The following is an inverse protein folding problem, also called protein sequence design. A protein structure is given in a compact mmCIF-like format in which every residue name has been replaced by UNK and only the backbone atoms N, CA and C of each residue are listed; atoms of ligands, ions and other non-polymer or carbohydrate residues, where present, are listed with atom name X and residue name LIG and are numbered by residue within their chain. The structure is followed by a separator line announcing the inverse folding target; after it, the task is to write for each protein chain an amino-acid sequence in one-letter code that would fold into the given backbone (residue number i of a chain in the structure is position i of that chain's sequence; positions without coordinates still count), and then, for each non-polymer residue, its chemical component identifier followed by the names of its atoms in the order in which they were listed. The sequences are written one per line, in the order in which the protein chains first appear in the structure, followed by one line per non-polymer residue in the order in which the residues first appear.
data_IF_258183556570
#
_entry.id   IF_258183556570
#
_cell.length_a   1.000
_cell.length_b   1.000
_cell.length_c   1.000
_cell.angle_alpha   90.00
_cell.angle_beta   90.00
_cell.angle_gamma   90.00
#
_symmetry.space_group_name_H-M   'P 1'
#
loop_
_entity.id
_entity.type
_entity.pdbx_description
1 polymer ?
#
# COMPACT_ATOMS: atom_id res chain seq x y z
N UNK A 1 -14.79 25.30 -3.70
CA UNK A 1 -13.32 25.73 -4.64
C UNK A 1 -13.06 23.93 -3.93
N UNK A 2 -13.01 23.07 -5.25
CA UNK A 2 -12.22 21.67 -5.00
C UNK A 2 -10.54 21.81 -5.15
N UNK A 3 -10.22 22.03 -3.94
CA UNK A 3 -8.84 21.94 -3.93
C UNK A 3 -8.20 20.77 -4.60
N UNK A 4 -7.45 20.83 -5.65
CA UNK A 4 -7.03 20.31 -7.14
C UNK A 4 -5.80 19.36 -5.81
N UNK A 5 -6.44 17.86 -6.24
CA UNK A 5 -5.66 16.71 -5.17
C UNK A 5 -3.98 16.95 -6.14
N UNK A 6 -4.37 17.34 -7.06
CA UNK A 6 -2.55 17.82 -7.45
C UNK A 6 -1.55 18.50 -7.20
N UNK A 7 -1.79 19.19 -5.93
CA UNK A 7 -0.65 19.96 -5.36
C UNK A 7 -0.27 19.61 -4.10
N UNK A 8 -1.12 18.30 -3.54
CA UNK A 8 -1.48 17.58 -2.34
C UNK A 8 0.10 16.89 -2.23
N UNK A 9 0.63 16.82 -1.13
CA UNK A 9 2.07 16.01 -0.39
C UNK A 9 1.75 15.32 0.92
N UNK A 10 2.81 14.59 1.01
CA UNK A 10 2.50 14.04 2.57
C UNK A 10 1.79 12.84 2.41
N UNK A 11 1.48 12.79 4.14
CA UNK A 11 0.52 11.59 4.72
C UNK A 11 -0.62 12.49 4.81
N UNK A 12 -2.00 11.80 4.14
CA UNK A 12 -3.25 12.46 4.49
C UNK A 12 -4.01 12.38 6.22
N UNK A 13 -3.56 10.77 6.50
CA UNK A 13 -3.69 10.74 8.07
C UNK A 13 -2.66 9.29 8.30
N UNK A 14 -2.87 9.42 9.78
CA UNK A 14 -2.17 7.99 10.07
C UNK A 14 -2.85 7.31 10.90
N UNK A 15 -4.13 7.59 11.12
CA UNK A 15 -5.53 6.89 11.43
C UNK A 15 -5.87 5.71 10.46
N UNK A 16 -5.20 4.55 10.48
CA UNK A 16 -6.06 3.56 9.59
C UNK A 16 -5.28 2.27 9.43
N UNK A 17 -5.61 1.32 9.82
CA UNK A 17 -4.57 -0.21 8.89
C UNK A 17 -4.17 -0.11 7.82
N UNK A 18 -3.00 -0.28 7.09
CA UNK A 18 -2.62 -1.28 5.65
C UNK A 18 -1.44 -0.66 5.47
N UNK A 19 -0.78 -1.80 4.38
CA UNK A 19 0.39 -1.25 3.36
C UNK A 19 0.00 -0.75 2.00
N UNK A 20 0.76 -0.06 1.58
CA UNK A 20 0.88 0.42 0.31
C UNK A 20 2.25 0.58 -0.44
N UNK A 21 2.40 0.40 -1.52
CA UNK A 21 3.17 0.61 -2.46
C UNK A 21 2.94 1.47 -3.13
N UNK A 22 4.39 2.56 -3.42
CA UNK A 22 4.54 3.37 -4.55
C UNK A 22 5.96 3.55 -4.98
N UNK A 23 5.26 3.42 -6.28
CA UNK A 23 6.41 3.30 -7.49
C UNK A 23 6.38 4.32 -8.37
N UNK A 24 8.10 5.26 -8.53
CA UNK A 24 7.94 6.33 -9.10
C UNK A 24 8.13 5.91 -10.86
N UNK A 25 7.15 5.15 -11.51
CA UNK A 25 6.81 4.94 -13.04
C UNK A 25 5.29 4.90 -13.24
N UNK A 26 5.04 4.61 -14.40
CA UNK A 26 3.78 5.07 -14.94
C UNK A 26 2.83 3.96 -14.58
N UNK A 27 1.61 3.72 -14.03
CA UNK A 27 0.50 2.74 -14.03
C UNK A 27 0.76 1.87 -14.54
N UNK A 28 0.78 1.80 -16.22
CA UNK A 28 0.81 0.61 -16.68
C UNK A 28 2.15 -0.36 -16.85
N UNK A 29 3.39 0.24 -16.59
CA UNK A 29 4.23 -0.75 -16.48
C UNK A 29 4.28 -1.21 -14.71
N UNK A 30 4.03 -0.56 -14.36
CA UNK A 30 3.57 -1.17 -12.87
C UNK A 30 2.46 -2.29 -12.72
N UNK A 31 1.46 -2.20 -13.45
CA UNK A 31 0.42 -3.08 -13.46
C UNK A 31 0.80 -4.25 -14.17
N UNK A 32 1.45 -4.04 -15.31
CA UNK A 32 2.37 -4.86 -15.69
C UNK A 32 3.11 -6.12 -14.97
N UNK A 33 4.13 -5.39 -14.58
CA UNK A 33 5.22 -5.81 -13.50
C UNK A 33 4.40 -6.55 -12.68
N UNK A 34 3.32 -6.18 -11.72
CA UNK A 34 2.60 -6.83 -10.59
C UNK A 34 2.06 -7.99 -11.07
N UNK A 35 1.47 -7.76 -12.50
CA UNK A 35 0.84 -9.52 -12.89
C UNK A 35 1.54 -10.29 -13.18
N UNK A 36 2.90 -10.13 -13.26
CA UNK A 36 3.67 -10.85 -13.62
C UNK A 36 4.34 -11.35 -12.97
N UNK A 37 4.62 -10.98 -11.73
CA UNK A 37 5.54 -11.35 -10.14
C UNK A 37 4.70 -11.48 -9.57
N UNK A 38 3.21 -11.52 -8.99
CA UNK A 38 2.09 -12.08 -9.14
C UNK A 38 1.62 -13.13 -9.24
N UNK A 39 1.72 -13.65 -10.88
CA UNK A 39 1.09 -14.90 -11.79
C UNK A 39 -0.44 -14.30 -12.07
N UNK A 40 -0.81 -12.93 -11.95
CA UNK A 40 -2.36 -12.71 -11.84
C UNK A 40 -2.53 -12.98 -12.97
N UNK A 41 -4.25 -13.32 -12.67
CA UNK A 41 -5.11 -14.66 -13.69
C UNK A 41 -5.64 -13.38 -14.99
N UNK A 42 -6.02 -11.99 -14.15
CA UNK A 42 -6.45 -10.63 -14.65
C UNK A 42 -5.90 -9.34 -14.23
N UNK A 43 -5.70 -8.99 -15.52
CA UNK A 43 -5.28 -7.15 -15.74
C UNK A 43 -6.58 -6.53 -16.12
N UNK A 44 -7.22 -6.18 -15.92
CA UNK A 44 -8.00 -4.65 -16.26
C UNK A 44 -7.75 -3.47 -16.18
N UNK A 45 -7.62 -2.51 -17.93
CA UNK A 45 -7.00 -1.15 -17.44
C UNK A 45 -8.09 -0.07 -17.79
N UNK A 46 -8.07 0.72 -17.15
CA UNK A 46 -8.12 2.08 -16.70
C UNK A 46 -10.24 1.94 -16.32
N UNK A 47 -10.14 1.07 -14.86
CA UNK A 47 -11.09 0.47 -14.47
C UNK A 47 -12.49 1.65 -14.19
N UNK A 48 -12.42 2.86 -14.41
CA UNK A 48 -13.41 3.93 -13.43
C UNK A 48 -14.67 3.37 -14.47
N UNK A 49 -15.76 3.60 -14.06
CA UNK A 49 -16.63 3.02 -14.30
C UNK A 49 -17.26 2.04 -14.49
N UNK A 50 -16.02 1.05 -14.46
CA UNK A 50 -16.52 -0.38 -15.35
C UNK A 50 -16.99 -1.14 -13.76
N UNK A 51 -17.36 -2.28 -14.29
CA UNK A 51 -17.68 -3.56 -13.13
C UNK A 51 -16.77 -4.46 -12.97
N UNK A 52 -15.88 -4.39 -11.88
CA UNK A 52 -14.79 -5.48 -11.52
C UNK A 52 -15.40 -6.45 -10.24
N UNK A 53 -14.98 -7.87 -10.67
CA UNK A 53 -15.27 -9.03 -9.67
C UNK A 53 -13.88 -8.83 -8.68
N UNK A 54 -14.15 -8.61 -7.80
CA UNK A 54 -13.12 -8.65 -6.32
C UNK A 54 -12.74 -10.39 -6.28
N UNK A 55 -11.15 -10.16 -6.24
CA UNK A 55 -11.52 -11.65 -5.46
C UNK A 55 -10.74 -11.66 -4.71
N UNK A 56 -9.82 -12.97 -4.08
CA UNK A 56 -9.09 -12.65 -2.72
C UNK A 56 -7.75 -12.12 -2.74
N UNK A 57 -7.32 -12.39 -3.96
CA UNK A 57 -6.04 -11.54 -4.12
C UNK A 57 -6.00 -10.56 -5.31
N UNK A 58 -6.46 -9.60 -5.14
CA UNK A 58 -6.47 -8.22 -6.07
C UNK A 58 -5.81 -7.01 -5.38
N UNK A 59 -5.56 -5.94 -6.41
CA UNK A 59 -4.88 -4.91 -6.14
C UNK A 59 -5.74 -3.61 -6.97
N UNK A 60 -5.67 -2.48 -6.23
CA UNK A 60 -5.67 -1.20 -7.09
C UNK A 60 -4.39 -0.57 -7.63
N UNK A 61 -4.10 -0.57 -9.11
CA UNK A 61 -3.11 0.54 -9.52
C UNK A 61 -3.13 1.52 -10.02
N UNK A 62 -2.93 2.77 -9.77
CA UNK A 62 -3.37 4.12 -9.92
C UNK A 62 -2.33 5.04 -9.39
N UNK A 63 -2.87 6.60 -10.52
CA UNK A 63 -2.01 7.41 -10.15
C UNK A 63 -2.83 8.55 -10.36
N UNK A 64 -2.29 9.60 -9.13
CA UNK A 64 -3.07 10.92 -9.08
C UNK A 64 -2.66 11.82 -10.17
N UNK A 65 -3.87 12.67 -11.00
CA UNK A 65 -3.12 13.49 -11.58
C UNK A 65 -2.83 14.84 -11.49
N UNK A 66 -1.01 14.87 -12.17
CA UNK A 66 -0.28 15.98 -11.51
C UNK A 66 0.93 15.08 -10.21
N UNK A 67 0.74 14.05 -10.36
CA UNK A 67 1.83 12.98 -9.02
C UNK A 67 2.58 11.94 -10.09
N UNK A 68 3.81 12.28 -9.78
CA UNK A 68 4.65 11.06 -10.53
C UNK A 68 4.83 9.58 -10.30
N UNK A 69 4.55 9.15 -8.74
CA UNK A 69 3.80 8.05 -8.37
C UNK A 69 2.84 7.63 -8.64
N UNK A 70 2.95 6.16 -8.44
CA UNK A 70 1.56 5.27 -8.63
C UNK A 70 1.78 4.71 -7.41
N UNK A 71 0.47 4.65 -7.20
CA UNK A 71 0.11 3.72 -5.40
C UNK A 71 -0.37 2.26 -6.15
N UNK A 72 -0.06 1.45 -5.23
CA UNK A 72 0.07 -0.12 -4.80
C UNK A 72 -1.08 -0.37 -4.08
N UNK A 73 -1.97 -0.80 -3.58
CA UNK A 73 -3.16 -0.74 -2.58
C UNK A 73 -3.63 -2.43 -2.94
N UNK A 74 -3.32 -3.15 -1.75
CA UNK A 74 -4.02 -4.43 -1.77
C UNK A 74 -5.27 -4.59 -1.12
N UNK A 75 -6.25 -5.42 -0.95
CA UNK A 75 -7.68 -5.98 -0.38
C UNK A 75 -7.05 -6.41 1.45
N UNK A 76 -7.26 -4.66 1.90
CA UNK A 76 -6.83 -5.87 3.45
C UNK A 76 -7.92 -7.37 4.17
N UNK A 77 -7.28 -7.80 4.26
CA UNK A 77 -7.50 -9.16 4.39
C UNK A 77 -8.29 -9.07 6.38
N UNK A 78 -8.02 -7.85 6.98
CA UNK A 78 -8.50 -7.47 8.81
C UNK A 78 -10.02 -7.36 8.74
N UNK A 79 -10.53 -7.60 7.26
CA UNK A 79 -11.88 -7.46 7.45
C UNK A 79 -12.05 -9.28 7.12
N UNK A 80 -11.44 -10.08 6.51
CA UNK A 80 -11.26 -11.44 7.38
C UNK A 80 -11.46 -11.32 8.81
N UNK A 81 -12.63 -11.74 9.16
CA UNK A 81 -12.56 -12.16 10.67
C UNK A 81 -11.42 -13.03 11.09
N UNK A 82 -10.70 -12.55 11.71
CA UNK A 82 -9.24 -13.34 12.31
C UNK A 82 -10.11 -14.04 13.55
N UNK A 83 -10.46 -14.98 13.42
CA UNK A 83 -11.24 -15.78 14.30
C UNK A 83 -10.98 -15.56 15.32
N UNK A 84 -11.78 -14.70 15.84
CA UNK A 84 -12.53 -14.67 17.13
C UNK A 84 -13.56 -15.42 17.14
N UNK A 85 -13.08 -16.84 17.24
CA UNK A 85 -13.73 -18.24 17.97
C UNK A 85 -13.02 -17.94 19.33
N UNK A 86 -14.62 -17.13 20.22
CA UNK A 86 -14.29 -17.07 21.27
C UNK A 86 -14.05 -19.02 22.25
N UNK A 87 -13.81 -19.24 21.15
CA UNK A 87 -13.49 -21.09 21.92
C UNK A 87 -12.05 -21.49 21.16
N UNK A 88 -11.20 -20.96 21.42
CA UNK A 88 -9.55 -21.53 21.19
C UNK A 88 -8.91 -21.43 22.36
N UNK A 89 -8.68 -22.15 23.21
CA UNK A 89 -7.65 -22.18 24.46
C UNK A 89 -6.43 -22.95 24.10
N UNK A 90 -6.74 -23.42 22.48
CA UNK A 90 -5.74 -24.43 22.40
C UNK A 90 -5.25 -24.07 20.59
N UNK A 91 -5.08 -22.61 19.85
CA UNK A 91 -4.33 -22.69 18.61
C UNK A 91 -2.82 -23.05 18.75
N UNK A 92 -2.21 -23.93 18.22
CA UNK A 92 -1.59 -24.56 18.34
C UNK A 92 -0.13 -23.12 17.46
N UNK A 93 0.82 -22.57 17.95
CA UNK A 93 1.57 -21.82 17.37
C UNK A 93 2.27 -21.91 15.96
N UNK A 94 2.31 -23.06 15.46
CA UNK A 94 2.89 -23.33 14.06
C UNK A 94 0.87 -23.20 13.20
N UNK A 95 0.04 -23.53 13.83
CA UNK A 95 -0.95 -23.20 13.01
C UNK A 95 -1.43 -21.70 12.97
N UNK A 96 -0.98 -20.75 13.59
CA UNK A 96 -1.70 -19.43 13.86
C UNK A 96 -0.06 -18.97 12.82
N UNK A 97 1.15 -19.31 12.82
CA UNK A 97 2.14 -19.07 11.72
C UNK A 97 1.78 -19.35 9.97
N UNK A 98 1.17 -20.37 10.01
CA UNK A 98 0.77 -21.34 8.86
C UNK A 98 -0.32 -20.15 8.07
N UNK A 99 -1.71 -19.63 9.30
CA UNK A 99 -2.54 -18.98 9.15
C UNK A 99 -2.18 -17.57 8.45
N UNK A 100 -1.19 -16.90 9.41
CA UNK A 100 -0.59 -15.52 9.38
C UNK A 100 0.61 -15.57 8.05
N UNK A 101 1.20 -16.92 7.55
CA UNK A 101 2.10 -16.83 6.35
C UNK A 101 1.06 -16.78 5.06
N UNK A 102 -0.47 -17.28 5.09
CA UNK A 102 -1.02 -17.03 4.03
C UNK A 102 -1.55 -15.68 4.13
N UNK A 103 -2.05 -15.37 5.16
CA UNK A 103 -2.65 -13.81 4.99
C UNK A 103 -1.30 -13.02 4.30
N UNK A 104 -0.21 -12.73 4.71
CA UNK A 104 0.89 -11.89 4.51
C UNK A 104 0.97 -12.51 2.93
N UNK A 105 0.83 -13.56 2.02
CA UNK A 105 1.19 -13.61 0.91
C UNK A 105 -0.06 -13.35 -0.03
N UNK A 106 -1.58 -12.80 1.05
CA UNK A 106 -2.40 -12.11 0.11
C UNK A 106 -2.26 -10.43 0.01
N UNK A 107 -1.34 -10.15 1.37
CA UNK A 107 -1.05 -8.56 0.95
C UNK A 107 -0.01 -8.16 0.04
N UNK A 108 -0.49 -6.88 0.22
CA UNK A 108 1.45 -6.15 -0.25
C UNK A 108 2.08 -6.56 0.70
N UNK A 109 3.51 -7.03 0.14
CA UNK A 109 5.18 -6.76 1.29
C UNK A 109 5.87 -6.09 0.72
N UNK A 110 7.37 -6.22 1.62
CA UNK A 110 8.30 -5.85 1.23
C UNK A 110 9.10 -5.64 -0.22
N UNK A 111 8.57 -7.33 -0.12
CA UNK A 111 9.30 -7.96 -1.20
C UNK A 111 8.59 -7.60 -2.75
N UNK A 112 7.37 -6.91 -2.89
CA UNK A 112 6.52 -6.35 -3.94
C UNK A 112 7.69 -5.37 -4.60
N UNK A 113 7.57 -4.32 -3.33
CA UNK A 113 8.21 -3.18 -3.58
C UNK A 113 9.81 -3.25 -3.92
N UNK A 114 10.54 -4.04 -3.46
CA UNK A 114 11.93 -4.70 -4.02
C UNK A 114 11.76 -5.28 -5.45
N UNK A 115 11.44 -5.97 -5.66
CA UNK A 115 10.91 -6.57 -6.91
C UNK A 115 10.37 -5.96 -8.32
N UNK A 116 9.44 -4.91 -7.45
CA UNK A 116 8.77 -3.90 -8.98
C UNK A 116 10.60 -3.03 -8.91
N UNK A 117 11.09 -2.36 -7.78
CA UNK A 117 12.30 -1.58 -8.04
C UNK A 117 13.30 -2.44 -8.98
N UNK A 118 13.40 -3.72 -8.93
CA UNK A 118 15.01 -4.21 -9.70
C UNK A 118 14.19 -4.57 -11.05
N UNK A 119 12.65 -4.81 -11.37
CA UNK A 119 12.38 -5.34 -12.64
C UNK A 119 12.12 -4.04 -13.08
N UNK A 120 11.30 -2.92 -12.81
CA UNK A 120 11.18 -1.59 -13.85
C UNK A 120 12.41 -0.68 -13.27
N UNK A 121 13.60 -0.58 -12.96
CA UNK A 121 14.82 0.07 -12.81
C UNK A 121 14.42 1.48 -12.33
N UNK A 122 13.76 1.52 -11.10
CA UNK A 122 13.07 3.11 -10.69
C UNK A 122 12.69 2.43 -8.78
N UNK A 123 12.65 3.84 -8.27
CA UNK A 123 12.49 3.93 -6.74
C UNK A 123 11.12 3.46 -6.71
N UNK A 124 11.13 2.44 -5.46
CA UNK A 124 9.89 2.26 -4.82
C UNK A 124 9.99 2.16 -3.24
N UNK A 125 8.93 2.60 -2.93
CA UNK A 125 8.82 2.53 -1.40
C UNK A 125 6.92 1.61 -0.72
N UNK A 126 8.08 0.51 -0.20
CA UNK A 126 7.07 0.03 0.65
C UNK A 126 6.44 1.00 2.12
N UNK A 127 5.33 0.90 2.65
CA UNK A 127 4.79 1.74 3.51
C UNK A 127 3.62 1.28 3.82
N UNK A 128 3.82 1.07 5.54
CA UNK A 128 3.10 0.27 6.46
C UNK A 128 2.55 1.50 7.50
N UNK A 129 1.45 1.01 7.80
CA UNK A 129 0.46 2.04 9.48
C UNK A 129 -0.25 1.23 9.74
N UNK A 130 0.00 0.76 11.16
CA UNK A 130 -1.26 0.28 11.84
C UNK A 130 -1.59 1.08 13.04
N UNK A 131 -2.65 2.03 13.02
CA UNK A 131 -3.52 2.68 13.98
C UNK A 131 -4.04 2.07 15.60
N UNK A 132 -3.92 0.54 15.46
CA UNK A 132 -4.58 -0.11 16.16
C UNK A 132 -3.16 -0.38 17.42
N UNK A 133 -1.85 -0.40 16.75
CA UNK A 133 -1.10 -0.44 17.46
C UNK A 133 0.21 0.78 17.57
N UNK A 134 -0.24 1.71 16.84
CA UNK A 134 0.43 3.07 17.05
C UNK A 134 1.88 2.63 16.51
N UNK A 135 2.01 2.01 14.96
CA UNK A 135 3.27 1.66 14.82
C UNK A 135 3.53 2.26 12.94
N UNK A 136 4.18 2.49 12.49
CA UNK A 136 4.26 2.55 11.11
C UNK A 136 5.67 2.26 10.51
N UNK A 137 6.33 2.52 9.05
CA UNK A 137 7.24 1.64 9.27
C UNK A 137 7.14 2.07 7.49
N UNK A 138 8.77 1.86 6.90
CA UNK A 138 8.93 1.72 5.48
C UNK A 138 9.67 1.42 4.80
N UNK A 139 10.08 0.91 3.69
CA UNK A 139 11.37 0.56 3.11
C UNK A 139 11.51 1.12 1.90
N UNK A 140 12.91 1.83 1.15
CA UNK A 140 13.05 2.91 0.32
C UNK A 140 14.14 2.29 -0.50
N UNK A 141 13.41 0.88 -2.02
CA UNK A 141 14.29 0.26 -2.87
C UNK A 141 14.62 1.07 -4.11
N UNK A 142 15.34 1.37 -4.75
CA UNK A 142 16.37 2.10 -6.03
C UNK A 142 17.15 0.45 -6.53
N UNK A 143 16.41 0.21 -8.25
CA UNK A 143 17.62 -0.17 -9.02
C UNK A 143 17.41 -2.27 -8.01
N UNK A 144 16.27 -2.23 -7.11
CA UNK A 144 16.84 -3.63 -6.14
C UNK A 144 17.71 -3.08 -5.12
N UNK A 145 18.34 -1.96 -4.68
CA UNK A 145 19.37 -1.89 -3.71
C UNK A 145 18.13 -1.21 -2.72
N UNK A 146 18.50 -1.34 -1.01
CA UNK A 146 17.78 -1.25 -0.10
C UNK A 146 18.33 0.47 -0.03
N UNK A 147 18.05 1.41 -0.09
CA UNK A 147 18.38 2.71 0.57
C UNK A 147 17.79 3.25 1.55
N UNK A 148 16.68 3.34 2.37
CA UNK A 148 16.55 3.07 3.83
C UNK A 148 15.63 1.91 4.35
N UNK A 149 15.26 2.23 5.16
CA UNK A 149 14.55 1.13 5.98
C UNK A 149 14.11 1.69 7.79
N UNK A 150 13.01 2.21 8.40
CA UNK A 150 12.79 2.31 9.13
C UNK A 150 11.34 1.86 9.84
N UNK A 151 11.23 1.96 11.13
CA UNK A 151 10.04 1.26 12.14
C UNK A 151 9.81 1.59 13.16
N UNK A 152 8.78 1.86 13.96
CA UNK A 152 8.48 2.13 14.85
C UNK A 152 7.74 0.80 15.34
N UNK A 153 7.79 0.57 16.74
CA UNK A 153 6.68 -0.18 17.33
C UNK A 153 5.65 0.93 18.28
N UNK A 154 4.80 0.40 19.27
CA UNK A 154 3.88 0.47 19.99
C UNK A 154 4.05 2.01 20.74
N UNK A 155 4.13 2.82 20.42
CA UNK A 155 4.15 4.08 20.98
C UNK A 155 5.16 5.27 20.04
N UNK A 156 5.39 4.37 18.83
CA UNK A 156 5.97 5.08 17.94
C UNK A 156 7.22 5.11 18.19
N UNK A 157 7.95 4.52 19.16
CA UNK A 157 9.95 4.27 19.18
C UNK A 157 10.13 3.42 18.16
N UNK A 158 11.53 4.20 17.96
CA UNK A 158 11.62 3.78 16.68
C UNK A 158 12.65 2.33 16.95
N UNK A 159 12.29 1.34 16.52
CA UNK A 159 12.72 -0.12 16.37
C UNK A 159 13.99 -0.49 15.44
N UNK A 160 13.67 0.17 14.13
CA UNK A 160 14.61 0.12 13.07
C UNK A 160 14.73 1.33 12.50
N UNK A 161 15.69 1.80 12.34
CA UNK A 161 16.44 2.81 11.12
C UNK A 161 18.18 2.36 10.91
N UNK A 162 18.00 3.03 9.09
CA UNK A 162 19.27 2.82 8.63
C UNK A 162 19.02 3.02 7.48
N UNK A 163 19.75 4.25 6.70
CA UNK A 163 19.71 5.34 5.81
C UNK A 163 20.91 5.32 5.16
N UNK A 164 21.46 5.24 3.64
CA UNK A 164 21.92 5.60 2.95
C UNK A 164 21.89 6.91 2.55
N UNK A 165 20.66 7.65 2.50
CA UNK A 165 19.87 8.80 1.47
C UNK A 165 20.06 9.74 2.64
N UNK A 166 19.47 9.28 3.95
CA UNK A 166 20.00 10.90 4.99
C UNK A 166 21.15 10.11 6.08
N UNK A 167 21.86 11.25 6.43
CA UNK A 167 22.69 11.59 7.71
C UNK A 167 22.30 11.47 9.02
N UNK A 168 21.08 11.96 8.93
CA UNK A 168 20.82 12.76 10.24
C UNK A 168 19.80 11.57 11.12
N UNK A 169 19.61 11.94 12.53
CA UNK A 169 19.47 10.98 13.48
C UNK A 169 17.89 11.74 13.28
N UNK A 170 16.64 11.32 13.42
CA UNK A 170 15.42 11.07 13.70
C UNK A 170 15.31 11.71 15.01
N UNK A 171 14.99 12.89 15.48
CA UNK A 171 14.87 13.61 16.38
C UNK A 171 13.64 14.82 16.62
N UNK A 172 12.58 14.28 15.66
CA UNK A 172 11.00 14.83 15.68
C UNK A 172 10.22 13.08 15.77
N UNK A 173 9.26 13.17 15.54
CA UNK A 173 8.17 12.54 15.75
C UNK A 173 8.27 11.45 14.54
N UNK A 174 7.70 10.27 14.63
CA UNK A 174 8.09 9.10 13.67
C UNK A 174 6.70 10.10 12.51
N UNK A 175 6.01 10.21 12.69
CA UNK A 175 4.80 11.06 11.97
C UNK A 175 5.17 12.19 11.24
N UNK A 176 5.89 13.29 11.65
CA UNK A 176 6.50 14.21 11.21
C UNK A 176 7.36 14.09 11.02
N UNK A 177 8.55 12.65 10.88
CA UNK A 177 9.52 12.14 9.95
C UNK A 177 9.11 11.86 8.31
N UNK A 178 8.21 10.66 8.67
CA UNK A 178 7.35 10.14 7.27
C UNK A 178 6.45 10.77 6.69
N UNK A 179 5.70 12.13 7.25
CA UNK A 179 5.26 12.82 6.32
C UNK A 179 6.43 14.36 5.46
N UNK A 180 7.20 14.56 6.07
CA UNK A 180 8.36 15.18 5.78
C UNK A 180 8.87 14.48 4.31
N UNK A 181 9.46 13.18 4.96
CA UNK A 181 10.01 12.19 3.52
C UNK A 181 9.39 12.28 2.65
N UNK A 182 7.57 11.96 2.82
CA UNK A 182 6.71 11.93 1.76
C UNK A 182 6.63 13.06 1.11
N UNK A 183 6.28 14.41 1.22
CA UNK A 183 6.37 15.46 0.86
C UNK A 183 7.73 15.62 0.10
N UNK A 184 9.11 15.35 0.79
CA UNK A 184 10.65 15.86 -0.40
C UNK A 184 10.35 14.59 -1.39
N UNK A 185 10.05 13.42 -1.44
CA UNK A 185 9.98 12.72 -2.35
C UNK A 185 8.98 13.06 -3.60
N UNK A 186 7.75 14.14 -3.27
CA UNK A 186 6.57 14.46 -4.29
C UNK A 186 5.66 13.78 -4.00
N UNK A 187 5.17 12.51 -3.08
CA UNK A 187 4.35 11.51 -2.57
C UNK A 187 3.56 12.43 -2.43
N UNK A 188 2.12 11.44 -2.29
CA UNK A 188 0.92 11.81 -1.81
C UNK A 188 0.24 10.68 -1.45
N UNK A 189 -0.04 10.59 0.30
CA UNK A 189 -0.57 9.11 0.50
C UNK A 189 -1.85 9.54 1.24
N UNK A 190 -2.90 9.28 0.37
CA UNK A 190 -4.38 9.44 0.62
C UNK A 190 -4.83 9.01 1.53
N UNK A 191 -4.49 7.81 2.48
CA UNK A 191 -4.70 7.55 3.76
C UNK A 191 -6.41 6.68 3.11
N UNK A 192 -6.59 6.34 4.65
CA UNK A 192 -8.34 5.43 4.15
C UNK A 192 -9.52 6.77 3.27
N UNK A 193 -9.20 7.23 3.12
CA UNK A 193 -10.03 8.12 2.40
C UNK A 193 -10.02 7.47 0.91
N UNK A 194 -9.07 7.32 0.64
CA UNK A 194 -8.80 6.65 -1.13
C UNK A 194 -9.40 4.84 -0.72
N UNK A 195 -9.09 4.35 0.26
CA UNK A 195 -9.61 2.56 0.85
C UNK A 195 -11.65 2.74 0.42
N UNK A 196 -12.13 3.61 1.50
CA UNK A 196 -13.05 4.45 1.41
C UNK A 196 -14.20 5.05 0.17
N UNK A 197 -13.19 5.55 -0.40
CA UNK A 197 -13.60 6.15 -2.05
C UNK A 197 -13.43 4.73 -2.87
N UNK A 198 -12.91 3.90 -2.76
CA UNK A 198 -13.20 2.81 -3.84
C UNK A 198 -13.80 2.07 -3.47
N UNK A 199 -14.55 1.76 -2.08
CA UNK A 199 -15.59 1.05 -1.72
C UNK A 199 -14.56 -0.36 -0.81
N UNK A 200 -13.38 -0.17 -1.09
CA UNK A 200 -12.57 -1.75 -1.14
C UNK A 200 -13.05 -1.79 0.05
N UNK A 201 -12.71 -1.19 1.11
CA UNK A 201 -12.75 -1.72 2.49
C UNK A 201 -14.23 -2.79 2.75
N UNK A 202 -15.48 -2.35 2.26
CA UNK A 202 -16.64 -3.06 2.62
C UNK A 202 -17.50 -3.71 1.30
N UNK A 203 -16.30 -3.93 0.82
CA UNK A 203 -16.60 -5.56 -0.23
C UNK A 203 -15.98 -6.76 0.02
N UNK A 204 -16.09 -8.00 -0.26
CA UNK A 204 -15.92 -9.38 0.18
C UNK A 204 -15.37 -9.79 -1.32
N UNK A 205 -14.51 -10.99 -1.27
CA UNK A 205 -14.44 -11.54 -3.20
C UNK A 205 -15.63 -12.39 -3.66
N UNK A 206 -16.02 -12.56 -4.82
CA UNK A 206 -17.07 -12.18 -5.48
C UNK A 206 -17.98 -11.40 -5.66
N UNK A 207 -17.89 -9.77 -4.82
CA UNK A 207 -18.79 -8.98 -5.37
C UNK A 207 -17.95 -8.63 -6.50
N UNK A 208 -19.16 -7.46 -6.97
CA UNK A 208 -19.30 -6.67 -8.45
C UNK A 208 -18.93 -5.62 -7.79
N UNK A 209 -17.74 -4.73 -8.34
CA UNK A 209 -18.19 -3.03 -7.94
C UNK A 209 -17.79 -2.23 -9.19
N UNK A 210 -17.97 -1.26 -8.81
CA UNK A 210 -18.09 0.04 -10.34
C UNK A 210 -17.23 1.29 -9.41
N UNK A 211 -15.80 1.52 -9.90
CA UNK A 211 -15.12 2.73 -9.27
C UNK A 211 -15.97 4.25 -9.51
N UNK A 212 -16.05 5.16 -9.15
CA UNK A 212 -16.17 6.23 -9.47
C UNK A 212 -15.06 6.82 -9.34
N UNK A 213 -14.94 8.06 -10.06
CA UNK A 213 -14.00 9.18 -9.88
C UNK A 213 -14.90 10.42 -10.27
N UNK A 214 -16.27 10.96 -9.58
CA UNK A 214 -16.98 12.05 -9.47
C UNK A 214 -15.58 13.03 -9.82
N UNK A 215 -14.44 13.53 -8.81
CA UNK A 215 -14.01 14.55 -9.03
C UNK A 215 -12.88 14.92 -9.82
N UNK A 216 -12.81 13.81 -10.83
CA UNK A 216 -11.57 13.30 -11.82
C UNK A 216 -10.31 13.61 -11.64
N UNK A 217 -9.77 12.97 -10.28
CA UNK A 217 -8.89 13.23 -9.09
C UNK A 217 -7.51 12.17 -10.09
N UNK A 218 -8.34 10.89 -11.33
CA UNK A 218 -7.19 10.03 -11.03
C UNK A 218 -6.93 9.85 -12.84
N UNK A 219 -5.43 10.02 -12.44
CA UNK A 219 -4.90 9.85 -14.46
C UNK A 219 -5.72 8.45 -14.36
N UNK A 220 -4.82 7.34 -14.47
CA UNK A 220 -5.52 6.37 -14.84
C UNK A 220 -5.62 5.08 -13.20
N UNK A 221 -6.46 4.38 -13.03
CA UNK A 221 -6.44 2.75 -12.38
C UNK A 221 -6.68 1.71 -13.02
N UNK A 222 -5.51 0.85 -12.87
CA UNK A 222 -6.06 -0.06 -13.22
C UNK A 222 -6.31 -1.45 -12.10
N UNK A 223 -6.68 -2.38 -12.37
CA UNK A 223 -7.03 -3.64 -11.77
C UNK A 223 -6.68 -4.68 -11.72
N UNK A 224 -5.64 -5.47 -10.60
CA UNK A 224 -4.97 -6.40 -11.24
C UNK A 224 -5.64 -7.41 -10.10
N UNK A 225 -6.26 -9.22 -10.92
CA UNK A 225 -6.47 -10.01 -9.49
C UNK A 225 -6.10 -11.40 -10.22
N UNK A 226 -5.38 -12.67 -9.21
CA UNK A 226 -5.50 -14.18 -8.95
C UNK A 226 -6.29 -14.25 -8.90
#
# INVERSE_FOLDING_TARGET
MTSLLSGKRGVGSFEYNGSTIFVKEHVEAVSHSLSNKRHANCWQKNVICQEIELTEQCFFVFRFKGHSWTNVIARDPSGLDFVTTKETNQINEEILKQEMEKVYSLCLNEEDAYLLSMDLKTRTIFYGVSDTILALGYRIYENGELLEKFETDEGYEILEWESNIHDDRIDIKAEEWVDQLFRQQDIFEPSINFRRWVGYAMHKPGDKITLSDPKGYLERVDFVAL
#
